data_IF_572444813304
#
_entry.id   IF_572444813304
#
_cell.length_a   1.000
_cell.length_b   1.000
_cell.length_c   1.000
_cell.angle_alpha   90.00
_cell.angle_beta   90.00
_cell.angle_gamma   90.00
#
_symmetry.space_group_name_H-M   'P 1'
#
loop_
_entity.id
_entity.type
_entity.pdbx_description
1 polymer ?
#
# COMPACT_ATOMS: atom_id res chain seq x y z
N UNK A 1 16.30 -14.76 18.41
CA UNK A 1 15.00 -14.90 18.37
C UNK A 1 14.73 -15.40 20.13
N UNK A 2 14.00 -15.00 21.21
CA UNK A 2 13.78 -15.53 22.33
C UNK A 2 12.42 -16.42 22.40
N UNK A 3 12.38 -17.58 22.01
CA UNK A 3 11.73 -18.22 22.77
C UNK A 3 10.37 -18.01 23.65
N UNK A 4 11.08 -17.94 24.89
CA UNK A 4 10.45 -17.10 25.73
C UNK A 4 9.30 -16.35 25.69
N UNK A 5 10.18 -15.09 24.76
CA UNK A 5 9.16 -13.85 24.96
C UNK A 5 7.80 -14.21 23.96
N UNK A 6 7.78 -15.46 23.06
CA UNK A 6 6.43 -16.25 22.09
C UNK A 6 6.06 -17.12 23.34
N UNK A 7 6.39 -17.44 24.44
CA UNK A 7 5.63 -18.38 25.29
C UNK A 7 4.50 -17.15 26.74
N UNK A 8 5.43 -16.16 26.47
CA UNK A 8 4.24 -15.20 26.98
C UNK A 8 3.10 -14.94 26.41
N UNK A 9 3.09 -14.94 25.72
CA UNK A 9 1.76 -14.48 24.70
C UNK A 9 0.39 -15.24 24.97
N UNK A 10 -0.42 -14.62 25.13
CA UNK A 10 -1.81 -15.60 25.06
C UNK A 10 -2.03 -15.81 23.14
N UNK A 11 -2.82 -16.76 23.23
CA UNK A 11 -3.40 -17.00 21.91
C UNK A 11 -3.69 -15.89 21.45
N UNK A 12 -4.81 -15.20 21.76
CA UNK A 12 -5.57 -14.17 20.78
C UNK A 12 -4.37 -13.27 20.69
N UNK A 13 -3.12 -12.66 21.63
CA UNK A 13 -2.45 -12.15 21.44
C UNK A 13 -1.70 -12.24 20.29
N UNK A 14 -0.92 -13.82 20.26
CA UNK A 14 -0.53 -14.24 19.32
C UNK A 14 -0.88 -14.08 17.34
N UNK A 15 -2.54 -14.71 17.62
CA UNK A 15 -3.48 -14.31 16.69
C UNK A 15 -3.38 -12.90 16.34
N UNK A 16 -3.45 -11.82 16.60
CA UNK A 16 -3.45 -10.72 16.68
C UNK A 16 -2.17 -9.73 16.17
N UNK A 17 -0.91 -10.38 15.97
CA UNK A 17 0.35 -10.58 15.92
C UNK A 17 0.64 -10.94 14.09
N UNK A 18 0.04 -12.15 14.48
CA UNK A 18 0.41 -12.68 12.66
C UNK A 18 -0.78 -11.71 11.84
N UNK A 19 -1.82 -11.75 12.12
CA UNK A 19 -2.62 -11.21 11.51
C UNK A 19 -1.81 -9.58 10.95
N UNK A 20 -1.37 -8.91 11.65
CA UNK A 20 -1.17 -7.83 11.76
C UNK A 20 0.16 -8.13 10.60
N UNK A 21 1.28 -8.91 10.96
CA UNK A 21 2.16 -9.16 10.21
C UNK A 21 1.97 -9.89 8.95
N UNK A 22 1.04 -10.35 8.47
CA UNK A 22 0.04 -11.08 7.01
C UNK A 22 -0.45 -9.60 6.29
N UNK A 23 -1.25 -8.60 6.72
CA UNK A 23 -1.78 -7.59 6.43
C UNK A 23 -0.58 -6.69 6.03
N UNK A 24 0.55 -6.22 6.80
CA UNK A 24 1.86 -5.68 6.06
C UNK A 24 2.72 -6.29 5.31
N UNK A 25 2.83 -6.98 5.46
CA UNK A 25 3.40 -8.05 3.88
C UNK A 25 2.42 -8.01 3.01
N UNK A 26 1.04 -7.92 2.88
CA UNK A 26 0.12 -7.59 1.78
C UNK A 26 0.10 -6.26 1.21
N UNK A 27 0.54 -5.42 1.97
CA UNK A 27 0.76 -3.62 1.91
C UNK A 27 2.04 -3.95 0.93
N UNK A 28 2.96 -4.39 1.24
CA UNK A 28 4.47 -4.08 0.73
C UNK A 28 4.76 -4.93 -0.45
N UNK A 29 3.88 -6.33 -0.60
CA UNK A 29 3.57 -6.61 -1.69
C UNK A 29 3.32 -6.08 -2.89
N UNK A 30 2.07 -5.49 -2.55
CA UNK A 30 0.95 -4.33 -3.15
C UNK A 30 2.11 -2.91 -3.99
N UNK A 31 2.43 -2.79 -2.99
CA UNK A 31 3.49 -1.20 -3.23
C UNK A 31 5.02 -1.84 -4.03
N UNK A 32 4.93 -3.26 -3.90
CA UNK A 32 6.24 -3.41 -5.16
C UNK A 32 5.67 -4.22 -6.27
N UNK A 33 4.33 -4.68 -6.31
CA UNK A 33 3.90 -4.74 -7.80
C UNK A 33 3.91 -3.43 -8.57
N UNK A 34 3.21 -2.41 -7.53
CA UNK A 34 2.73 -0.81 -8.31
C UNK A 34 4.08 -0.27 -8.78
N UNK A 35 5.43 -0.33 -7.78
CA UNK A 35 6.61 0.44 -8.40
C UNK A 35 7.40 -0.84 -9.78
N UNK A 36 7.19 -1.99 -9.90
CA UNK A 36 7.47 -2.92 -11.13
C UNK A 36 6.61 -2.34 -12.28
N UNK A 37 5.26 -2.14 -12.03
CA UNK A 37 4.44 -1.79 -13.01
C UNK A 37 4.60 -0.41 -13.76
N UNK A 38 4.55 0.59 -13.02
CA UNK A 38 5.05 2.37 -12.89
C UNK A 38 6.25 2.40 -13.53
N UNK A 39 7.26 1.26 -13.27
CA UNK A 39 8.51 1.71 -13.67
C UNK A 39 9.59 2.44 -12.48
N UNK A 40 9.21 2.28 -11.13
CA UNK A 40 9.64 3.24 -9.72
C UNK A 40 10.74 2.17 -9.13
N UNK A 41 11.39 2.92 -8.25
CA UNK A 41 11.54 2.16 -7.01
C UNK A 41 10.88 2.32 -6.14
N UNK A 42 10.72 1.43 -5.36
CA UNK A 42 9.77 1.45 -4.41
C UNK A 42 9.93 2.83 -3.15
N UNK A 43 11.39 2.83 -3.25
CA UNK A 43 12.00 4.51 -2.12
C UNK A 43 11.07 5.55 -2.56
N UNK A 44 10.67 5.63 -4.30
CA UNK A 44 10.34 6.78 -4.69
C UNK A 44 8.66 6.54 -4.41
N UNK A 45 8.27 5.67 -3.98
CA UNK A 45 6.51 5.44 -3.83
C UNK A 45 6.15 6.03 -1.92
N UNK A 46 7.56 5.68 -1.50
CA UNK A 46 7.46 6.16 0.07
C UNK A 46 8.17 7.97 0.10
N UNK A 47 8.89 8.01 -0.40
CA UNK A 47 9.32 9.79 -0.75
C UNK A 47 8.38 10.61 -1.10
N UNK A 48 8.80 12.04 -1.29
CA UNK A 48 7.81 12.89 -1.88
C UNK A 48 8.49 13.27 -3.33
N UNK A 49 8.50 12.25 -3.94
CA UNK A 49 9.02 12.57 -5.72
C UNK A 49 7.48 13.04 -5.85
N UNK A 50 8.07 14.30 -7.07
CA UNK A 50 7.09 15.24 -7.57
C UNK A 50 7.03 14.47 -8.93
N UNK A 51 7.73 13.98 -9.63
CA UNK A 51 8.03 13.51 -10.71
C UNK A 51 6.60 12.72 -10.75
N UNK A 52 6.23 12.29 -12.48
CA UNK A 52 4.33 11.79 -12.62
C UNK A 52 4.46 10.60 -12.12
N UNK A 53 5.66 9.43 -12.82
CA UNK A 53 5.37 8.22 -12.51
C UNK A 53 5.37 7.86 -11.13
N UNK A 54 6.57 8.41 -10.27
CA UNK A 54 6.74 7.48 -8.99
C UNK A 54 4.75 8.50 -8.07
N UNK A 55 4.59 9.85 -8.29
CA UNK A 55 3.34 10.48 -8.30
C UNK A 55 2.25 9.43 -7.85
N UNK A 56 1.88 9.24 -9.18
CA UNK A 56 1.17 8.12 -9.89
C UNK A 56 0.91 6.72 -9.24
N UNK A 57 2.09 6.40 -9.05
CA UNK A 57 2.32 4.91 -8.16
C UNK A 57 1.93 5.00 -7.00
N UNK A 58 2.62 6.18 -6.30
CA UNK A 58 2.57 6.71 -4.46
C UNK A 58 0.29 6.65 -4.79
N UNK A 59 -0.11 7.34 -5.61
CA UNK A 59 -1.22 7.71 -5.56
C UNK A 59 -2.17 5.88 -5.61
N UNK A 60 -1.57 5.05 -6.60
CA UNK A 60 -2.27 4.31 -6.38
C UNK A 60 -2.52 3.27 -5.41
N UNK A 61 -0.78 2.72 -5.11
CA UNK A 61 -0.78 1.91 -3.96
C UNK A 61 -1.38 2.50 -2.70
N UNK A 62 -1.35 4.08 -2.41
CA UNK A 62 -2.17 4.41 -1.07
C UNK A 62 -3.73 3.68 -1.38
N UNK A 63 -4.25 3.78 -2.44
CA UNK A 63 -5.84 3.58 -2.50
C UNK A 63 -6.05 1.83 -2.42
N UNK A 64 -5.02 1.83 -3.24
CA UNK A 64 -5.20 0.24 -3.45
C UNK A 64 -4.85 -0.55 -1.56
N UNK A 65 -3.93 0.22 -1.04
CA UNK A 65 -3.54 -0.45 -0.01
C UNK A 65 -4.70 0.12 1.34
N UNK A 66 -5.39 0.79 1.25
CA UNK A 66 -6.37 1.26 2.02
C UNK A 66 -7.61 0.60 1.62
N UNK A 67 -7.74 -0.05 0.90
CA UNK A 67 -8.93 -1.01 0.85
C UNK A 67 -9.39 -1.91 1.97
N UNK A 68 -8.00 -2.48 2.18
CA UNK A 68 -8.06 -3.67 3.10
C UNK A 68 -7.18 -3.20 4.39
N UNK A 69 -6.69 -1.64 4.82
CA UNK A 69 -6.46 -1.12 5.72
C UNK A 69 -7.07 -0.16 6.50
N UNK A 70 -7.01 0.48 7.97
CA UNK A 70 -8.20 1.81 8.16
C UNK A 70 -7.24 2.30 7.55
N UNK A 71 -7.81 3.92 7.65
CA UNK A 71 -7.11 5.12 7.05
C UNK A 71 -5.61 5.26 7.78
N UNK A 72 -5.59 5.48 9.78
CA UNK A 72 -4.21 5.23 9.68
C UNK A 72 -3.32 4.39 9.96
N UNK A 73 -3.79 3.20 9.45
CA UNK A 73 -2.66 1.90 9.15
C UNK A 73 -2.24 2.65 7.89
N UNK A 74 -2.85 2.61 6.97
CA UNK A 74 -2.41 3.00 5.84
C UNK A 74 -1.35 4.54 5.84
N UNK A 75 -1.91 5.26 6.41
CA UNK A 75 -1.01 6.97 6.45
C UNK A 75 0.33 6.45 7.25
N UNK A 76 0.21 5.40 8.19
CA UNK A 76 1.62 4.41 9.22
C UNK A 76 2.24 3.91 8.06
N UNK A 77 1.89 3.13 7.15
CA UNK A 77 2.52 2.31 6.37
C UNK A 77 3.44 2.75 5.34
N UNK A 78 2.58 4.19 4.96
CA UNK A 78 2.95 5.02 3.97
C UNK A 78 4.03 6.41 4.62
N UNK A 79 4.29 6.05 5.92
CA UNK A 79 4.97 6.91 6.40
C UNK A 79 4.75 8.55 6.69
N UNK A 80 3.36 8.87 6.64
CA UNK A 80 2.54 10.40 6.24
C UNK A 80 1.92 10.59 7.57
N UNK A 81 1.47 11.58 8.66
CA UNK A 81 1.23 12.63 9.73
C UNK A 81 -0.04 11.95 9.45
N UNK A 82 -0.80 12.29 8.17
CA UNK A 82 -2.59 13.08 8.31
C UNK A 82 -2.88 12.10 7.22
N UNK A 83 -4.51 11.21 7.41
CA UNK A 83 -5.28 10.57 7.21
C UNK A 83 -5.82 11.19 5.96
N UNK A 84 -5.74 12.30 5.53
CA UNK A 84 -5.86 13.21 4.48
C UNK A 84 -5.34 13.39 3.56
N UNK A 85 -3.55 12.94 3.53
CA UNK A 85 -2.97 12.18 2.33
C UNK A 85 -3.62 10.95 1.51
N UNK A 86 -4.31 10.34 2.28
CA UNK A 86 -4.81 8.59 2.32
C UNK A 86 -6.17 9.12 1.48
N UNK A 87 -6.77 9.61 2.24
CA UNK A 87 -8.22 10.62 1.85
C UNK A 87 -7.99 11.27 0.18
N UNK A 88 -7.21 12.17 0.04
CA UNK A 88 -6.80 12.80 -1.01
C UNK A 88 -6.17 11.88 -2.44
N UNK A 89 -5.60 10.74 -1.96
CA UNK A 89 -4.87 9.95 -3.13
C UNK A 89 -6.13 8.88 -3.41
N UNK A 90 -7.21 7.94 -2.48
CA UNK A 90 -8.22 7.91 -2.93
C UNK A 90 -9.03 8.58 -4.50
N UNK A 91 -9.17 9.43 -3.96
CA UNK A 91 -9.87 10.83 -4.69
C UNK A 91 -9.56 10.95 -6.13
N UNK A 92 -7.68 10.77 -5.61
CA UNK A 92 -7.02 11.55 -7.29
C UNK A 92 -6.99 9.82 -8.14
N UNK A 93 -6.81 8.89 -7.43
CA UNK A 93 -6.73 7.51 -7.90
C UNK A 93 -7.82 7.36 -8.88
N UNK A 94 -9.45 7.72 -8.16
CA UNK A 94 -10.10 7.60 -8.79
C UNK A 94 -10.49 8.21 -10.02
N UNK A 95 -10.43 9.60 -9.72
CA UNK A 95 -10.40 10.26 -11.00
C UNK A 95 -9.12 10.10 -12.25
N UNK A 96 -8.19 9.61 -11.78
CA UNK A 96 -7.10 8.89 -12.60
C UNK A 96 -7.59 8.05 -13.85
N UNK A 97 -8.62 7.06 -12.86
CA UNK A 97 -9.03 5.88 -13.75
C UNK A 97 -9.86 6.47 -14.62
N UNK A 98 -10.92 6.93 -14.43
CA UNK A 98 -11.59 7.67 -15.24
C UNK A 98 -10.88 8.97 -16.48
N UNK A 99 -9.88 9.25 -16.26
CA UNK A 99 -9.11 10.55 -16.80
C UNK A 99 -8.05 9.67 -17.91
N UNK A 100 -7.46 9.28 -17.58
CA UNK A 100 -6.31 9.23 -17.81
C UNK A 100 -5.92 7.14 -18.07
N UNK A 101 -5.97 7.15 -19.69
CA UNK A 101 -6.40 5.37 -20.00
C UNK A 101 -4.48 4.81 -20.05
N UNK A 102 -3.71 5.54 -19.61
CA UNK A 102 -2.49 4.78 -19.21
C UNK A 102 -2.45 4.25 -17.84
N UNK A 103 -3.01 5.35 -17.11
CA UNK A 103 -3.24 4.97 -15.53
C UNK A 103 -3.94 3.48 -15.18
N UNK A 104 -5.48 3.87 -16.06
CA UNK A 104 -5.85 2.51 -16.18
C UNK A 104 -5.52 1.16 -16.40
N UNK A 105 -5.03 1.30 -17.66
CA UNK A 105 -4.12 0.01 -18.07
C UNK A 105 -2.80 -0.58 -16.96
N UNK A 106 -1.86 0.28 -16.50
CA UNK A 106 -1.46 -0.02 -15.63
C UNK A 106 -1.89 -0.54 -14.27
N UNK A 107 -3.38 0.20 -13.80
CA UNK A 107 -4.33 -0.28 -12.59
C UNK A 107 -4.63 -1.51 -12.88
N UNK A 108 -5.27 -1.63 -13.96
CA UNK A 108 -5.50 -3.54 -14.30
C UNK A 108 -4.22 -4.04 -13.87
N UNK A 109 -3.04 -4.44 -14.81
CA UNK A 109 -1.76 -5.16 -14.51
C UNK A 109 -1.49 -5.34 -12.91
N UNK A 110 -1.73 -4.20 -12.39
CA UNK A 110 -1.36 -4.37 -11.02
C UNK A 110 -2.34 -5.52 -10.30
N UNK A 111 -3.41 -5.40 -10.37
CA UNK A 111 -5.04 -6.16 -9.70
C UNK A 111 -4.78 -7.09 -10.63
N UNK A 112 -4.58 -7.58 -11.63
CA UNK A 112 -4.42 -9.11 -12.40
C UNK A 112 -2.82 -9.44 -11.35
N UNK A 113 -1.94 -9.02 -11.32
CA UNK A 113 -0.46 -9.55 -10.58
C UNK A 113 -0.89 -9.89 -9.12
N UNK A 114 -1.78 -9.20 -8.03
CA UNK A 114 -1.98 -9.12 -7.21
C UNK A 114 -3.41 -10.34 -7.02
N UNK A 115 -3.67 -10.36 -8.08
CA UNK A 115 -4.58 -11.93 -7.60
C UNK A 115 -3.85 -13.32 -8.12
N UNK A 116 -2.71 -13.48 -8.55
CA UNK A 116 -2.26 -14.35 -9.20
C UNK A 116 -1.11 -14.80 -7.66
#
# INVERSE_FOLDING_TARGET
MKVTHVNDLTTDELCAELDRRMSSNKAYRTINIVADIFGVHPSQIFAYDKQVAPSQARTLAMALVSEYHTLAETARIFQRKNHTTIISAKQRADALTRQDASFREKAKFVLNRLKA
#
